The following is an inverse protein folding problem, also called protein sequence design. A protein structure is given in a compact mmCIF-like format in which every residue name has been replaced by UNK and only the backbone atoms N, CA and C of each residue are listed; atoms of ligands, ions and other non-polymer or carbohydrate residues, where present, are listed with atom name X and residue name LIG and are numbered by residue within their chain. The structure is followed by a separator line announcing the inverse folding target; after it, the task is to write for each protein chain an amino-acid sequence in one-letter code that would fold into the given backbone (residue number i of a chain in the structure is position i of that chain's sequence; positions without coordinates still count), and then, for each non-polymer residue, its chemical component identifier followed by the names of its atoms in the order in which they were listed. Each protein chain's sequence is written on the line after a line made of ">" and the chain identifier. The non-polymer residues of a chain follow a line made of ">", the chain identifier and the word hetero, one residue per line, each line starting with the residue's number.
data_IF_847010306368
#
_entry.id   IF_847010306368
#
_cell.length_a   1.000
_cell.length_b   1.000
_cell.length_c   1.000
_cell.angle_alpha   90.00
_cell.angle_beta   90.00
_cell.angle_gamma   90.00
#
_symmetry.space_group_name_H-M   'P 1'
#
loop_
_entity.id
_entity.type
_entity.pdbx_description
1 polymer ?
#
# COMPACT_ATOMS: atom_id res chain seq x y z
N UNK A 1 -14.85 9.26 -44.94
CA UNK A 1 -13.78 9.56 -44.29
C UNK A 1 -13.82 10.18 -42.50
N UNK A 2 -14.94 10.89 -42.42
CA UNK A 2 -15.92 11.62 -41.24
C UNK A 2 -15.71 10.64 -40.17
N UNK A 3 -16.20 9.04 -40.51
CA UNK A 3 -16.06 7.78 -39.17
C UNK A 3 -14.89 8.05 -39.20
N UNK A 4 -13.64 7.83 -39.20
CA UNK A 4 -12.63 7.75 -38.98
C UNK A 4 -11.77 8.92 -37.98
N UNK A 5 -12.25 10.01 -38.54
CA UNK A 5 -11.93 11.21 -37.82
C UNK A 5 -12.83 11.33 -36.51
N UNK A 6 -13.94 11.31 -36.64
CA UNK A 6 -15.66 11.06 -35.10
C UNK A 6 -14.84 10.11 -34.18
N UNK A 7 -14.07 8.99 -34.67
CA UNK A 7 -13.32 8.16 -33.85
C UNK A 7 -11.83 8.54 -33.23
N UNK A 8 -11.07 8.92 -34.10
CA UNK A 8 -10.17 9.59 -33.96
C UNK A 8 -10.29 10.74 -32.68
N UNK A 9 -11.09 11.64 -33.48
CA UNK A 9 -11.59 12.93 -31.87
C UNK A 9 -12.26 12.47 -30.86
N UNK A 10 -12.73 11.29 -30.93
CA UNK A 10 -13.65 10.61 -29.13
C UNK A 10 -12.72 10.03 -28.79
N UNK A 11 -11.64 9.24 -29.21
CA UNK A 11 -10.80 8.37 -28.52
C UNK A 11 -9.81 9.21 -27.86
N UNK A 12 -9.27 10.08 -28.34
CA UNK A 12 -7.94 11.65 -28.17
C UNK A 12 -9.27 12.36 -27.05
N UNK A 13 -10.58 12.29 -26.71
CA UNK A 13 -11.19 13.02 -25.72
C UNK A 13 -10.89 12.14 -24.97
N UNK A 14 -11.50 10.96 -24.90
CA UNK A 14 -11.19 10.06 -23.84
C UNK A 14 -9.89 9.58 -23.26
N UNK A 15 -8.66 9.79 -23.86
CA UNK A 15 -7.54 9.81 -23.25
C UNK A 15 -7.15 11.19 -22.67
N UNK A 16 -7.81 12.25 -23.18
CA UNK A 16 -7.43 13.42 -22.45
C UNK A 16 -7.87 13.06 -21.24
N UNK A 17 -9.28 12.82 -21.04
CA UNK A 17 -9.64 12.85 -19.77
C UNK A 17 -8.99 12.34 -18.94
N UNK A 18 -8.44 10.73 -19.62
CA UNK A 18 -7.65 9.52 -18.54
C UNK A 18 -6.40 10.10 -18.04
N UNK A 19 -5.56 11.14 -18.83
CA UNK A 19 -4.52 11.85 -19.01
C UNK A 19 -4.51 12.91 -17.82
N UNK A 20 -5.69 13.58 -17.66
CA UNK A 20 -6.25 14.07 -16.28
C UNK A 20 -6.13 13.92 -15.19
N UNK A 21 -6.73 12.94 -15.25
CA UNK A 21 -7.07 12.09 -14.00
C UNK A 21 -6.05 11.22 -13.82
N UNK A 22 -5.03 11.06 -14.33
CA UNK A 22 -3.53 10.19 -13.91
C UNK A 22 -2.69 10.98 -13.95
N UNK A 23 -2.57 12.18 -14.65
CA UNK A 23 -1.23 13.56 -14.15
C UNK A 23 -1.15 13.47 -12.27
N UNK A 24 -2.32 13.85 -11.54
CA UNK A 24 -1.78 14.23 -10.00
C UNK A 24 -1.21 12.59 -9.70
N UNK A 25 -1.96 11.78 -10.46
CA UNK A 25 -0.97 10.11 -9.40
C UNK A 25 -0.37 9.49 -9.99
N UNK A 26 0.40 9.82 -11.04
CA UNK A 26 1.50 9.40 -11.67
C UNK A 26 2.69 9.09 -11.24
N UNK A 27 3.02 9.68 -9.99
CA UNK A 27 4.23 9.43 -9.13
C UNK A 27 3.84 8.29 -7.90
N UNK A 28 2.62 8.37 -7.98
CA UNK A 28 1.56 7.07 -6.57
C UNK A 28 1.51 5.63 -7.87
N UNK A 29 1.66 5.82 -8.74
CA UNK A 29 0.68 5.09 -9.98
C UNK A 29 2.41 4.14 -9.98
N UNK A 30 3.23 4.81 -10.16
CA UNK A 30 5.18 4.61 -10.85
C UNK A 30 5.58 4.01 -8.93
N UNK A 31 5.18 4.04 -8.46
CA UNK A 31 5.53 3.93 -6.87
C UNK A 31 4.81 2.39 -6.51
N UNK A 32 3.79 2.17 -6.61
CA UNK A 32 3.08 1.33 -6.35
C UNK A 32 3.58 0.34 -7.44
N UNK A 33 4.16 0.43 -8.54
CA UNK A 33 3.99 -0.38 -9.80
C UNK A 33 5.95 -0.79 -9.13
N UNK A 34 6.65 -0.23 -8.99
CA UNK A 34 7.88 -0.76 -8.19
C UNK A 34 7.93 -1.53 -6.77
N UNK A 35 6.71 -0.99 -5.87
CA UNK A 35 6.55 -1.78 -5.09
C UNK A 35 6.07 -3.54 -5.37
N UNK A 36 4.68 -3.63 -6.30
CA UNK A 36 5.06 -4.82 -7.17
C UNK A 36 5.76 -5.53 -7.40
N UNK A 37 6.48 -5.19 -8.43
CA UNK A 37 7.63 -5.81 -8.26
C UNK A 37 8.87 -6.02 -7.49
N UNK A 38 9.09 -4.95 -7.01
CA UNK A 38 9.80 -5.64 -4.95
C UNK A 38 9.22 -6.91 -4.89
N UNK A 39 8.06 -6.66 -4.30
CA UNK A 39 7.62 -8.02 -3.76
C UNK A 39 7.09 -9.41 -4.49
N UNK A 40 7.38 -8.99 -5.59
CA UNK A 40 7.77 -10.41 -6.60
C UNK A 40 8.62 -10.44 -6.58
N UNK A 41 9.75 -9.71 -6.60
CA UNK A 41 11.11 -10.33 -6.51
C UNK A 41 11.70 -11.10 -5.24
N UNK A 42 11.44 -10.14 -4.16
CA UNK A 42 11.53 -11.39 -2.97
C UNK A 42 10.73 -11.98 -2.70
N UNK A 43 9.49 -12.31 -3.06
CA UNK A 43 8.66 -13.36 -2.54
C UNK A 43 8.99 -14.49 -3.80
N UNK A 44 9.35 -14.55 -4.57
CA UNK A 44 10.21 -15.62 -5.27
C UNK A 44 11.18 -16.05 -4.80
N UNK A 45 12.27 -15.31 -4.37
CA UNK A 45 13.33 -15.79 -3.79
C UNK A 45 13.08 -16.26 -2.30
N UNK A 46 12.38 -15.61 -1.54
CA UNK A 46 11.76 -16.43 -0.10
C UNK A 46 10.98 -17.91 -0.56
N UNK A 47 10.36 -18.15 -1.37
CA UNK A 47 10.30 -19.58 -1.53
C UNK A 47 10.93 -20.45 -1.95
N UNK A 48 11.65 -19.58 -3.02
CA UNK A 48 13.04 -20.37 -3.51
C UNK A 48 14.22 -20.87 -2.48
N UNK A 49 14.55 -19.93 -0.96
CA UNK A 49 14.51 -20.30 -0.26
C UNK A 49 14.35 -21.30 0.73
N UNK A 50 12.78 -21.38 0.88
CA UNK A 50 11.96 -22.73 1.21
C UNK A 50 11.85 -24.06 0.56
N UNK A 51 12.01 -24.18 -0.70
CA UNK A 51 12.41 -25.03 -1.37
C UNK A 51 11.26 -25.25 -1.96
N UNK A 52 10.03 -24.29 -2.41
CA UNK A 52 8.73 -24.75 -2.01
C UNK A 52 8.53 -24.35 -4.11
N UNK A 53 7.69 -25.73 -4.90
CA UNK A 53 7.64 -25.22 -5.77
C UNK A 53 7.10 -23.99 -6.31
N UNK A 54 7.85 -22.99 -7.47
CA UNK A 54 7.65 -21.87 -7.87
C UNK A 54 6.55 -22.17 -9.29
N UNK A 55 5.19 -21.79 -8.54
CA UNK A 55 4.03 -21.75 -9.72
C UNK A 55 3.95 -20.60 -9.75
N UNK A 56 4.18 -20.49 -11.23
CA UNK A 56 4.26 -18.88 -12.04
C UNK A 56 2.57 -18.48 -11.90
N UNK A 57 1.48 -19.13 -12.03
CA UNK A 57 0.12 -18.65 -12.42
C UNK A 57 -0.26 -18.37 -10.63
N UNK A 58 0.43 -19.09 -9.59
CA UNK A 58 -0.17 -18.49 -8.48
C UNK A 58 1.19 -16.41 -8.18
N UNK A 59 2.13 -16.68 -8.34
CA UNK A 59 2.59 -15.28 -8.40
C UNK A 59 1.89 -13.83 -9.24
N UNK A 60 1.42 -14.29 -10.68
CA UNK A 60 1.13 -13.75 -11.46
C UNK A 60 -0.42 -13.25 -10.54
N UNK A 61 -1.51 -14.50 -9.91
CA UNK A 61 -2.44 -14.38 -9.23
C UNK A 61 -2.57 -12.77 -8.18
N UNK A 62 -1.04 -13.51 -7.59
CA UNK A 62 -0.93 -12.22 -5.97
C UNK A 62 -0.41 -10.86 -7.31
N UNK A 63 0.46 -10.93 -7.69
CA UNK A 63 1.14 -9.37 -8.25
C UNK A 63 -0.52 -8.87 -9.30
N UNK A 64 -1.38 -9.97 -9.63
CA UNK A 64 -2.62 -8.72 -10.02
C UNK A 64 -3.72 -8.58 -9.03
N UNK A 65 -3.43 -9.06 -7.80
CA UNK A 65 -4.34 -9.14 -6.52
C UNK A 65 -3.65 -7.88 -5.93
N UNK A 66 -2.33 -7.42 -5.94
CA UNK A 66 -1.77 -6.13 -5.29
C UNK A 66 -2.08 -5.14 -6.75
N UNK A 67 -2.08 -5.31 -7.76
CA UNK A 67 -2.33 -3.98 -8.47
C UNK A 67 -3.66 -4.10 -8.62
N UNK A 68 -5.00 -4.81 -8.51
CA UNK A 68 -6.08 -4.23 -8.35
C UNK A 68 -6.30 -3.30 -6.81
N UNK A 69 -5.91 -3.97 -5.69
CA UNK A 69 -5.75 -3.51 -4.46
C UNK A 69 -5.39 -1.76 -4.79
N UNK A 70 -4.08 -1.52 -5.02
CA UNK A 70 -3.53 -0.15 -5.36
C UNK A 70 -4.60 0.41 -6.00
N UNK A 71 -5.21 -0.32 -7.25
CA UNK A 71 -6.20 0.63 -8.19
C UNK A 71 -7.41 0.97 -7.19
N UNK A 72 -7.66 0.11 -6.59
CA UNK A 72 -8.93 0.24 -4.90
C UNK A 72 -8.39 1.01 -4.39
N UNK A 73 -7.14 1.08 -3.44
CA UNK A 73 -7.23 2.38 -2.87
C UNK A 73 -6.95 3.85 -3.04
N UNK A 74 -6.05 3.87 -4.43
CA UNK A 74 -6.07 5.14 -5.23
C UNK A 74 -7.60 5.62 -5.09
N UNK A 75 -8.54 5.21 -5.61
CA UNK A 75 -9.70 5.58 -6.14
C UNK A 75 -10.67 5.81 -4.90
N UNK A 76 -10.09 5.10 -3.37
CA UNK A 76 -10.79 5.59 -2.18
C UNK A 76 -10.22 7.18 -1.65
N UNK A 77 -8.27 6.79 -2.28
CA UNK A 77 -7.78 7.89 -1.38
C UNK A 77 -8.00 9.41 -2.29
N UNK A 78 -8.33 9.32 -3.51
CA UNK A 78 -8.99 10.28 -4.46
C UNK A 78 -10.50 10.81 -3.83
N UNK A 79 -11.20 9.87 -3.60
CA UNK A 79 -12.69 10.07 -3.31
C UNK A 79 -12.46 11.16 -1.42
N UNK A 80 -11.32 10.59 -0.80
CA UNK A 80 -11.37 10.95 0.58
C UNK A 80 -10.74 12.71 0.19
N UNK A 81 -10.06 12.85 -0.55
CA UNK A 81 -10.09 14.15 -0.77
C UNK A 81 -10.86 15.03 -1.30
N UNK A 82 -11.62 14.39 -2.13
CA UNK A 82 -12.67 14.94 -2.91
C UNK A 82 -13.58 15.46 -1.37
N UNK A 83 -13.79 14.58 -0.82
CA UNK A 83 -14.74 14.13 0.19
C UNK A 83 -14.49 15.20 1.49
N UNK A 84 -13.15 15.29 2.08
CA UNK A 84 -12.89 15.89 2.95
C UNK A 84 -11.87 16.68 2.83
N UNK A 85 -10.46 16.12 1.92
CA UNK A 85 -9.43 17.04 1.53
C UNK A 85 -9.76 18.50 0.85
N UNK A 86 -10.85 18.57 0.11
CA UNK A 86 -11.17 20.15 -0.56
C UNK A 86 -11.75 20.95 0.26
N UNK A 87 -13.32 20.27 1.04
CA UNK A 87 -13.74 21.29 1.75
C UNK A 87 -13.01 21.31 3.20
N UNK A 88 -12.27 21.00 3.81
CA UNK A 88 -11.26 21.17 4.78
C UNK A 88 -9.95 21.86 4.50
N UNK A 89 -9.61 22.08 3.29
CA UNK A 89 -8.46 22.69 3.24
C UNK A 89 -7.38 21.94 3.44
N UNK A 90 -7.47 20.45 3.01
CA UNK A 90 -6.59 19.48 3.09
C UNK A 90 -5.99 18.97 2.24
N UNK A 91 -5.04 19.27 1.20
CA UNK A 91 -4.79 18.90 0.02
C UNK A 91 -4.05 17.36 0.37
N UNK A 92 -3.34 17.39 0.93
CA UNK A 92 -2.34 16.33 1.31
C UNK A 92 -3.33 15.08 1.74
N UNK A 93 -4.41 15.65 2.25
CA UNK A 93 -5.09 13.86 2.22
C UNK A 93 -5.02 12.54 2.14
N UNK A 94 -5.56 12.62 0.40
CA UNK A 94 -4.95 11.64 -0.51
C UNK A 94 -3.50 10.53 -0.31
N UNK A 95 -2.31 11.17 -0.37
CA UNK A 95 -1.13 11.22 -0.33
C UNK A 95 -0.98 10.59 1.09
N UNK A 96 -1.47 11.29 1.97
CA UNK A 96 -1.51 10.35 4.03
C UNK A 96 -2.16 9.03 3.80
N UNK A 97 -3.12 9.16 3.11
CA UNK A 97 -3.86 7.58 3.01
C UNK A 97 -3.37 6.62 2.16
N UNK A 98 -2.54 7.02 1.24
CA UNK A 98 -1.82 6.43 -0.02
C UNK A 98 -0.56 5.93 1.18
N UNK A 99 -0.22 7.03 1.81
CA UNK A 99 1.21 6.77 2.54
C UNK A 99 1.47 5.40 3.36
N UNK A 100 0.46 5.37 3.68
CA UNK A 100 -0.50 4.37 5.09
C UNK A 100 -0.29 3.13 4.23
N UNK A 101 -0.81 2.88 3.22
CA UNK A 101 -1.13 1.61 2.37
C UNK A 101 0.26 1.20 1.69
N UNK A 102 1.19 2.18 1.15
CA UNK A 102 2.44 1.80 0.61
C UNK A 102 3.14 1.46 2.04
N UNK A 103 3.24 2.14 3.26
CA UNK A 103 3.76 1.46 4.18
C UNK A 103 3.60 0.02 4.61
N UNK A 104 2.38 -0.09 4.22
CA UNK A 104 1.96 -1.69 4.92
C UNK A 104 2.30 -2.05 4.00
N UNK A 105 2.64 -2.06 2.47
CA UNK A 105 3.05 -2.75 1.14
C UNK A 105 4.35 -2.75 1.96
N UNK A 106 5.43 -2.00 2.00
CA UNK A 106 6.47 -2.10 2.27
C UNK A 106 7.00 -3.10 3.31
N UNK A 107 6.00 -3.29 4.50
CA UNK A 107 6.44 -3.97 5.51
C UNK A 107 6.07 -5.56 4.49
N UNK A 108 5.70 -5.82 3.96
CA UNK A 108 5.33 -7.32 3.33
C UNK A 108 6.64 -7.42 2.79
N UNK A 109 6.70 -6.63 1.82
CA UNK A 109 8.28 -6.86 0.98
C UNK A 109 9.66 -7.15 1.93
N UNK A 110 9.69 -6.08 3.02
CA UNK A 110 10.47 -6.26 4.44
C UNK A 110 10.87 -7.61 4.88
N UNK A 111 9.37 -8.35 4.84
CA UNK A 111 8.85 -9.53 6.01
C UNK A 111 9.43 -10.70 4.21
N UNK A 112 9.47 -10.70 3.57
CA UNK A 112 9.60 -11.53 2.44
C UNK A 112 11.34 -11.33 2.58
N UNK A 113 11.73 -10.33 2.30
CA UNK A 113 13.35 -10.37 2.15
C UNK A 113 13.94 -10.63 3.43
N UNK A 114 13.62 -10.41 4.63
CA UNK A 114 13.88 -11.20 5.93
C UNK A 114 13.83 -12.26 5.78
N UNK A 115 12.83 -13.50 5.26
CA UNK A 115 12.42 -14.71 5.26
C UNK A 115 13.65 -15.09 3.90
N UNK A 116 13.60 -14.54 2.98
CA UNK A 116 14.49 -14.30 2.26
C UNK A 116 15.83 -15.20 2.73
N UNK A 117 16.17 -14.42 4.00
CA UNK A 117 17.80 -13.94 4.24
C UNK A 117 17.93 -15.35 5.56
N UNK A 118 16.87 -16.17 6.06
CA UNK A 118 16.76 -16.95 6.54
C UNK A 118 16.72 -15.94 8.58
N UNK A 119 16.45 -15.26 8.37
CA UNK A 119 16.37 -14.54 9.56
C UNK A 119 14.48 -14.37 9.97
N UNK A 120 14.72 -14.89 11.40
CA UNK A 120 13.09 -14.86 11.69
C UNK A 120 12.25 -13.44 12.10
N UNK A 121 12.98 -12.56 11.52
CA UNK A 121 12.31 -11.40 11.82
C UNK A 121 11.13 -10.59 11.21
N UNK A 122 10.54 -10.80 12.04
CA UNK A 122 8.87 -10.47 11.39
C UNK A 122 8.43 -8.96 12.00
N UNK A 123 9.17 -8.30 11.51
CA UNK A 123 8.77 -7.02 11.99
C UNK A 123 7.22 -6.81 11.78
N UNK A 124 6.62 -7.18 12.65
CA UNK A 124 5.11 -5.95 12.71
C UNK A 124 4.87 -4.67 12.94
N UNK A 125 4.52 -3.72 12.41
CA UNK A 125 4.57 -2.25 12.48
C UNK A 125 3.48 -2.17 13.43
N UNK A 126 2.62 -2.79 13.43
CA UNK A 126 1.25 -2.89 14.11
C UNK A 126 1.61 -3.05 15.62
N UNK A 127 2.53 -4.49 15.73
CA UNK A 127 3.05 -4.48 16.85
C UNK A 127 4.06 -4.06 17.64
N UNK A 128 5.02 -3.14 17.39
CA UNK A 128 5.70 -2.01 17.54
C UNK A 128 5.03 -0.95 17.74
N UNK A 129 3.95 -0.57 17.15
CA UNK A 129 3.12 0.58 17.61
C UNK A 129 2.32 0.55 18.92
N UNK A 130 1.84 -1.12 18.50
CA UNK A 130 1.58 -1.40 20.30
C UNK A 130 1.36 -1.48 21.39
N UNK A 131 3.21 -1.51 20.85
CA UNK A 131 4.37 -1.50 21.96
C UNK A 131 4.16 -0.41 22.86
N UNK A 132 3.86 0.92 22.00
CA UNK A 132 4.26 2.14 22.39
C UNK A 132 3.18 2.72 23.44
N UNK A 133 1.85 2.22 22.97
CA UNK A 133 0.54 2.68 23.54
C UNK A 133 0.69 1.89 24.89
N UNK A 134 1.57 0.96 25.66
CA UNK A 134 1.58 0.54 26.63
C UNK A 134 2.74 1.24 28.11
N UNK A 135 2.88 2.44 27.45
CA UNK A 135 4.11 3.18 28.01
C UNK A 135 3.03 4.73 29.12
N UNK A 136 1.46 4.49 28.67
CA UNK A 136 1.27 5.98 29.52
C UNK A 136 -0.38 5.30 29.83
N UNK A 137 0.11 4.23 30.70
CA UNK A 137 -0.85 4.19 31.96
C UNK A 137 0.21 4.41 33.12
N UNK A 138 -0.57 5.50 34.05
CA UNK A 138 0.00 5.83 35.24
C UNK A 138 0.08 4.90 35.91
N UNK A 139 1.59 3.89 36.78
CA UNK A 139 1.20 3.47 37.34
C UNK A 139 0.20 3.47 38.79
N UNK A 140 -0.44 3.03 38.93
CA UNK A 140 -1.23 3.65 40.13
C UNK A 140 -0.64 2.52 41.16
N UNK A 141 0.06 3.38 41.87
CA UNK A 141 0.58 2.64 43.43
C UNK A 141 -0.09 2.47 44.16
N UNK A 142 -0.95 1.11 43.96
CA UNK A 142 -1.73 0.60 45.19
C UNK A 142 -0.52 -0.47 45.48
N UNK A 143 0.10 0.12 46.83
CA UNK A 143 0.77 -1.38 47.94
C UNK A 143 0.81 -0.35 48.77
N UNK A 144 -0.53 -0.90 49.77
CA UNK A 144 -0.71 -2.10 50.40
C UNK A 144 0.38 -2.10 52.21
N UNK A 145 -1.11 -2.41 53.38
CA UNK A 145 -0.87 -2.71 54.28
C UNK A 145 -1.63 -2.37 55.68
N UNK A 146 -2.88 -2.95 56.07
CA UNK A 146 -2.91 -3.12 57.01
C UNK A 146 -2.11 -2.82 58.76
N UNK A 147 -2.23 -1.86 59.47
CA UNK A 147 -2.47 -2.54 61.03
C UNK A 147 -2.03 -0.69 61.86
N UNK A 148 -3.01 -0.95 62.85
CA UNK A 148 -3.41 -0.87 64.14
C UNK A 148 -4.88 -0.50 64.38
#
# INVERSE_FOLDING_TARGET
>A
MDERNLINGSLVSYLSWAADFISPIRWFLLAAFALVLADLKFGIEAARHRGETIRKSRAIRRSANKIIDYLCWILVATSFGEAFGTPFGIPILPALVLLVVYGCEINSCFNNYFEARGSKLRINIFKWLKNKSDIMVPSDDENDTTKT
#
